data_IF_367463455051
#
_entry.id   IF_367463455051
#
_cell.length_a   1.000
_cell.length_b   1.000
_cell.length_c   1.000
_cell.angle_alpha   90.00
_cell.angle_beta   90.00
_cell.angle_gamma   90.00
#
_symmetry.space_group_name_H-M   'P 1'
#
loop_
_entity.id
_entity.type
_entity.pdbx_description
1 polymer ?
#
# COMPACT_ATOMS: atom_id res chain seq x y z
N UNK A 1 -11.14 28.02 -10.05
CA UNK A 1 -12.03 26.50 -9.63
C UNK A 1 -11.63 25.45 -9.99
N UNK A 2 -10.93 24.45 -8.30
CA UNK A 2 -10.58 22.95 -8.89
C UNK A 2 -11.66 22.14 -9.45
N UNK A 3 -11.48 21.55 -10.57
CA UNK A 3 -12.66 20.64 -10.67
C UNK A 3 -13.02 19.76 -9.67
N UNK A 4 -13.69 19.11 -9.42
CA UNK A 4 -14.02 18.22 -8.81
C UNK A 4 -12.91 16.69 -9.05
N UNK A 5 -12.70 16.76 -9.77
CA UNK A 5 -11.19 15.36 -10.68
C UNK A 5 -10.79 15.48 -9.96
N UNK A 6 -10.24 16.81 -9.75
CA UNK A 6 -8.39 17.20 -8.64
C UNK A 6 -8.51 16.86 -7.13
N UNK A 7 -9.75 16.73 -6.94
CA UNK A 7 -9.66 16.28 -5.58
C UNK A 7 -9.13 14.79 -5.91
N UNK A 8 -7.56 14.21 -4.70
CA UNK A 8 -7.33 12.77 -4.37
C UNK A 8 -7.79 11.85 -4.53
N UNK A 9 -9.01 12.03 -4.00
CA UNK A 9 -9.95 11.12 -3.41
C UNK A 9 -11.72 10.98 -3.97
N UNK A 10 -11.46 11.70 -5.15
CA UNK A 10 -12.67 11.88 -6.31
C UNK A 10 -12.49 10.11 -6.71
N UNK A 11 -13.92 9.47 -6.61
CA UNK A 11 -14.64 8.21 -7.09
C UNK A 11 -15.69 8.82 -7.55
N UNK A 12 -15.89 8.33 -9.13
CA UNK A 12 -16.87 8.45 -10.12
C UNK A 12 -18.23 7.35 -9.37
N UNK A 13 -19.73 8.16 -9.78
CA UNK A 13 -20.99 7.12 -9.23
C UNK A 13 -20.70 5.90 -9.12
N UNK A 14 -20.36 5.85 -10.74
CA UNK A 14 -19.91 4.13 -11.17
C UNK A 14 -19.43 3.78 -10.57
N UNK A 15 -17.67 4.15 -10.03
CA UNK A 15 -16.73 3.68 -9.50
C UNK A 15 -17.12 2.86 -8.21
N UNK A 16 -17.50 3.76 -7.61
CA UNK A 16 -18.39 3.74 -6.25
C UNK A 16 -19.47 2.74 -6.14
N UNK A 17 -20.65 2.42 -6.68
CA UNK A 17 -21.11 1.24 -6.94
C UNK A 17 -20.33 -0.13 -7.07
N UNK A 18 -19.82 0.12 -7.80
CA UNK A 18 -18.50 -1.47 -8.14
C UNK A 18 -18.03 -1.52 -6.86
N UNK A 19 -17.18 -0.87 -6.23
CA UNK A 19 -16.39 -0.91 -5.58
C UNK A 19 -17.83 -1.44 -3.92
N UNK A 20 -18.98 -0.63 -3.62
CA UNK A 20 -19.87 -1.40 -3.10
C UNK A 20 -20.47 -2.37 -3.21
N UNK A 21 -20.75 -2.59 -4.09
CA UNK A 21 -21.27 -4.42 -4.86
C UNK A 21 -20.12 -5.49 -4.47
N UNK A 22 -18.41 -5.08 -4.95
CA UNK A 22 -17.75 -6.16 -4.32
C UNK A 22 -17.26 -6.29 -3.07
N UNK A 23 -17.52 -5.09 -2.42
CA UNK A 23 -17.43 -4.98 -0.94
C UNK A 23 -18.75 -6.09 0.16
N UNK A 24 -20.04 -5.29 -0.90
CA UNK A 24 -21.57 -6.44 0.06
C UNK A 24 -20.63 -8.06 -0.23
N UNK A 25 -20.18 -8.76 -1.10
CA UNK A 25 -19.93 -9.64 -1.98
C UNK A 25 -18.79 -10.36 -0.60
N UNK A 26 -17.53 -9.31 -0.50
CA UNK A 26 -16.52 -9.89 0.44
C UNK A 26 -17.11 -10.17 2.06
N UNK A 27 -18.12 -9.07 2.76
CA UNK A 27 -18.41 -9.04 4.07
C UNK A 27 -19.17 -10.25 4.31
N UNK A 28 -19.95 -10.73 3.06
CA UNK A 28 -20.83 -12.15 3.12
C UNK A 28 -19.78 -13.25 3.32
N UNK A 29 -18.93 -12.92 2.71
CA UNK A 29 -17.75 -14.32 2.36
C UNK A 29 -16.71 -14.36 3.38
N UNK A 30 -16.33 -12.90 4.30
CA UNK A 30 -14.71 -13.20 4.69
C UNK A 30 -14.73 -14.18 6.12
N UNK A 31 -16.03 -14.69 6.57
CA UNK A 31 -16.46 -15.57 7.69
C UNK A 31 -16.53 -17.09 7.23
N UNK A 32 -16.19 -17.40 6.17
CA UNK A 32 -16.12 -18.77 5.73
C UNK A 32 -14.57 -19.11 5.07
N UNK A 33 -14.02 -19.95 5.68
CA UNK A 33 -12.35 -20.03 5.10
C UNK A 33 -12.53 -21.50 4.17
N UNK A 34 -13.84 -21.94 3.79
CA UNK A 34 -14.00 -22.32 2.71
C UNK A 34 -14.42 -22.19 1.19
N UNK A 35 -14.64 -20.24 1.32
CA UNK A 35 -15.01 -19.61 0.22
C UNK A 35 -13.93 -19.33 -0.49
N UNK A 36 -13.74 -18.52 -1.63
CA UNK A 36 -12.74 -17.74 -1.96
C UNK A 36 -12.75 -16.63 -1.86
N UNK A 37 -11.51 -15.89 -1.94
CA UNK A 37 -11.21 -14.41 -1.11
C UNK A 37 -11.66 -13.37 -1.96
N UNK A 38 -12.33 -12.70 -1.53
CA UNK A 38 -13.52 -11.73 -2.82
C UNK A 38 -12.34 -10.44 -2.99
N UNK A 39 -12.26 -9.92 -3.86
CA UNK A 39 -11.28 -8.44 -4.03
C UNK A 39 -11.85 -7.69 -3.88
N UNK A 40 -12.18 -6.59 -2.98
CA UNK A 40 -12.92 -5.59 -3.26
C UNK A 40 -11.99 -4.17 -4.27
N UNK A 41 -10.44 -4.49 -4.40
CA UNK A 41 -9.81 -2.75 -4.78
C UNK A 41 -9.67 -3.99 -6.14
N UNK A 42 -8.92 -2.67 -7.41
CA UNK A 42 -8.65 -3.28 -8.40
C UNK A 42 -7.33 -3.30 -8.26
N UNK A 43 -6.30 -4.47 -8.77
CA UNK A 43 -5.17 -4.64 -8.94
C UNK A 43 -3.77 -3.68 -9.00
N UNK A 44 -3.12 -3.18 -8.33
CA UNK A 44 -2.38 -2.17 -8.75
C UNK A 44 -1.63 -2.55 -9.83
N UNK A 45 -1.84 -1.84 -10.40
CA UNK A 45 -0.94 -1.48 -11.78
C UNK A 45 0.61 -1.65 -12.04
N UNK A 46 0.93 -2.28 -13.04
CA UNK A 46 2.29 -2.67 -13.11
C UNK A 46 3.11 -1.53 -12.72
N UNK A 47 2.87 -0.20 -13.10
CA UNK A 47 3.37 0.77 -12.70
C UNK A 47 3.46 1.42 -10.84
N UNK A 48 2.67 1.03 -10.38
CA UNK A 48 2.18 1.63 -8.93
C UNK A 48 3.45 0.26 -8.31
N UNK A 49 3.41 -1.18 -8.95
CA UNK A 49 4.22 -2.16 -8.57
C UNK A 49 6.03 -1.90 -8.61
N UNK A 50 6.46 -1.29 -9.51
CA UNK A 50 7.56 -0.94 -9.92
C UNK A 50 8.12 0.28 -8.60
N UNK A 51 7.10 1.47 -8.13
CA UNK A 51 7.08 2.38 -7.88
C UNK A 51 7.27 1.59 -6.15
N UNK A 52 6.55 1.13 -5.81
CA UNK A 52 6.41 0.31 -4.34
C UNK A 52 7.84 -0.68 -4.43
N UNK A 53 8.13 -1.19 -5.18
CA UNK A 53 9.29 -1.83 -5.55
C UNK A 53 10.75 -1.08 -5.12
N UNK A 54 10.71 -0.05 -5.78
CA UNK A 54 11.72 1.42 -5.69
C UNK A 54 11.73 1.81 -4.45
N UNK A 55 10.72 1.93 -3.58
CA UNK A 55 10.60 2.68 -2.35
C UNK A 55 11.23 1.43 -1.22
N UNK A 56 10.38 0.36 -1.47
CA UNK A 56 11.22 -0.82 -0.52
C UNK A 56 12.94 -1.28 -0.95
N UNK A 57 13.19 -0.84 -2.26
CA UNK A 57 14.85 -1.04 -1.90
C UNK A 57 15.71 0.29 -1.91
N UNK A 58 15.03 1.33 -1.72
CA UNK A 58 15.58 2.61 -1.11
C UNK A 58 15.64 2.84 0.56
N UNK A 59 14.51 2.03 1.06
CA UNK A 59 14.05 1.90 2.34
C UNK A 59 15.00 1.23 3.13
N UNK A 60 15.45 -0.12 2.12
CA UNK A 60 16.40 -1.05 2.68
C UNK A 60 17.53 -0.94 2.85
N UNK A 61 18.07 0.03 2.08
CA UNK A 61 19.37 0.86 2.40
C UNK A 61 19.56 1.35 2.86
N UNK A 62 18.04 2.45 3.22
CA UNK A 62 18.65 3.29 4.02
C UNK A 62 18.73 2.74 5.30
N UNK A 63 17.92 1.89 5.78
CA UNK A 63 17.68 1.21 7.31
C UNK A 63 18.88 0.55 7.28
N UNK A 64 19.77 -0.17 6.55
CA UNK A 64 21.06 -0.80 6.67
C UNK A 64 22.14 0.36 7.12
N UNK A 65 22.11 1.63 5.92
CA UNK A 65 23.24 2.60 6.60
C UNK A 65 22.90 3.04 8.31
N UNK A 66 21.72 3.08 8.56
CA UNK A 66 21.25 3.86 9.47
C UNK A 66 21.98 2.56 10.73
N UNK A 67 21.38 1.34 10.49
CA UNK A 67 22.59 0.10 11.58
C UNK A 67 23.88 0.11 11.64
N UNK A 68 24.40 0.19 10.02
CA UNK A 68 25.71 0.56 10.46
C UNK A 68 26.26 1.81 11.09
N UNK A 69 25.73 2.84 10.78
CA UNK A 69 25.74 4.27 11.54
C UNK A 69 25.93 4.39 13.05
N UNK A 70 24.83 3.42 13.56
CA UNK A 70 24.68 3.51 14.92
C UNK A 70 25.30 2.14 15.70
N UNK A 71 26.24 1.47 14.86
CA UNK A 71 27.27 0.15 15.56
C UNK A 71 28.69 1.34 15.35
N UNK A 72 29.09 1.94 14.70
CA UNK A 72 30.14 2.96 14.93
C UNK A 72 29.84 3.79 15.25
N UNK A 73 28.88 4.68 15.75
CA UNK A 73 28.43 5.07 16.84
C UNK A 73 29.13 4.86 18.28
N UNK A 74 28.35 3.60 18.77
CA UNK A 74 28.80 2.60 19.80
C UNK A 74 30.14 1.97 19.82
N UNK A 75 30.80 2.03 18.99
CA UNK A 75 32.27 1.52 18.52
C UNK A 75 33.31 3.01 18.92
N UNK A 76 32.70 4.02 18.73
CA UNK A 76 33.32 5.37 19.27
C UNK A 76 33.30 5.61 20.53
N UNK A 77 31.84 5.14 21.11
CA UNK A 77 31.68 5.51 22.50
C UNK A 77 32.44 4.50 23.64
N UNK A 78 33.29 3.78 23.28
CA UNK A 78 33.92 2.84 24.46
C UNK A 78 35.27 3.49 24.69
N UNK A 79 35.33 4.85 24.55
CA UNK A 79 37.00 4.82 24.60
C UNK A 79 36.78 6.08 25.94
#
# INVERSE_FOLDING_TARGET
MATRARLINYLSEERYAVLSARFAAFHETMNDPAQPVVRVYDTLAPRHMRELQLVREVSAELQQKKLDDTEKAKAANVK
#
